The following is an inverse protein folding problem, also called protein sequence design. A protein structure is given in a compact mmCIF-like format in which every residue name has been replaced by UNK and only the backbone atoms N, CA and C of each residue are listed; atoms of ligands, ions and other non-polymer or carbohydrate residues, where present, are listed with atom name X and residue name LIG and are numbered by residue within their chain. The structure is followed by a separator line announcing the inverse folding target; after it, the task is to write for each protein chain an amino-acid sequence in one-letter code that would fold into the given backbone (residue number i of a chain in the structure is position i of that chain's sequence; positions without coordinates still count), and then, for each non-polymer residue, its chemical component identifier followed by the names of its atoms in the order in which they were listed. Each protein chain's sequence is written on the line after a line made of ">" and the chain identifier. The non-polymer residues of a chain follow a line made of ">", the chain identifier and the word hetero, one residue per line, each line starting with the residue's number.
data_IF_830889474980
#
_entry.id   IF_830889474980
#
_cell.length_a   1.000
_cell.length_b   1.000
_cell.length_c   1.000
_cell.angle_alpha   90.00
_cell.angle_beta   90.00
_cell.angle_gamma   90.00
#
_symmetry.space_group_name_H-M   'P 1'
#
loop_
_entity.id
_entity.type
_entity.pdbx_description
1 polymer ?
#
# COMPACT_ATOMS: atom_id res chain seq x y z
N UNK A 1 0.36 11.10 21.11
CA UNK A 1 1.81 10.70 20.06
C UNK A 1 0.48 9.96 18.78
N UNK A 2 0.80 10.70 17.41
CA UNK A 2 0.59 10.62 16.36
C UNK A 2 1.50 9.45 15.74
N UNK A 3 0.38 8.14 15.02
CA UNK A 3 0.42 7.54 14.56
C UNK A 3 1.51 8.14 12.96
N UNK A 4 2.66 7.18 12.81
CA UNK A 4 3.34 7.45 11.68
C UNK A 4 3.45 6.05 10.98
N UNK A 5 2.78 6.35 8.99
CA UNK A 5 2.55 5.23 8.39
C UNK A 5 3.54 5.60 7.42
N UNK A 6 4.25 4.58 7.33
CA UNK A 6 5.47 4.53 5.83
C UNK A 6 4.30 4.29 4.37
N UNK A 7 4.52 4.56 3.37
CA UNK A 7 3.70 4.85 2.12
C UNK A 7 5.06 4.63 0.99
N UNK A 8 4.93 3.17 0.62
CA UNK A 8 5.91 2.25 -0.37
C UNK A 8 5.27 2.97 -1.40
N UNK A 9 5.71 3.54 -2.33
CA UNK A 9 5.09 3.84 -4.00
C UNK A 9 5.48 4.11 -4.99
N UNK A 10 5.21 4.40 -6.38
CA UNK A 10 5.62 4.62 -7.19
C UNK A 10 6.59 6.01 -7.38
N UNK A 11 5.79 7.09 -6.72
CA UNK A 11 6.13 8.31 -6.38
C UNK A 11 5.17 9.33 -6.11
N UNK A 12 5.31 10.77 -5.78
CA UNK A 12 4.86 11.15 -4.66
C UNK A 12 4.60 12.73 -5.82
N UNK A 13 3.44 13.67 -5.73
CA UNK A 13 3.66 14.81 -6.14
C UNK A 13 3.58 16.04 -4.57
N UNK A 14 4.79 16.01 -4.32
CA UNK A 14 4.96 16.95 -2.88
C UNK A 14 4.14 18.54 -3.16
N UNK A 15 3.45 18.84 -3.97
CA UNK A 15 2.54 19.71 -4.48
C UNK A 15 1.64 19.98 -3.73
N UNK A 16 1.15 18.32 -3.87
CA UNK A 16 -0.70 18.21 -3.92
C UNK A 16 -1.43 18.85 -2.50
N UNK A 17 -2.22 19.64 -2.75
CA UNK A 17 -2.78 20.16 -1.56
C UNK A 17 -3.41 19.57 -0.51
N UNK A 18 -3.51 18.24 -0.58
CA UNK A 18 -4.08 17.19 0.41
C UNK A 18 -2.70 16.59 0.83
N UNK A 19 -1.71 16.99 0.64
CA UNK A 19 -0.28 16.20 0.81
C UNK A 19 0.32 17.13 1.91
N UNK A 20 0.00 18.32 2.22
CA UNK A 20 0.76 19.93 2.99
C UNK A 20 0.85 19.25 4.07
N UNK A 21 1.64 19.31 4.62
CA UNK A 21 1.90 19.11 6.17
C UNK A 21 1.83 17.55 6.37
N UNK A 22 1.37 16.61 5.87
CA UNK A 22 0.97 15.36 6.27
C UNK A 22 1.95 14.31 6.21
N UNK A 23 3.33 14.53 5.80
CA UNK A 23 4.81 14.19 5.79
C UNK A 23 5.89 14.83 6.38
N UNK A 24 6.33 13.93 6.92
CA UNK A 24 7.86 13.95 7.49
C UNK A 24 9.16 13.82 6.85
N UNK A 25 8.91 12.83 5.49
CA UNK A 25 10.09 12.66 4.85
C UNK A 25 9.35 11.95 3.54
N UNK A 26 10.00 12.46 2.80
CA UNK A 26 10.36 12.27 1.58
C UNK A 26 11.13 11.89 0.27
N UNK A 27 11.05 10.36 0.17
CA UNK A 27 12.29 9.99 -0.44
C UNK A 27 13.02 10.71 -1.40
N UNK A 28 14.23 11.24 -1.91
CA UNK A 28 14.98 11.99 -3.10
C UNK A 28 14.86 11.21 -4.13
N UNK A 29 14.84 11.62 -5.75
CA UNK A 29 15.18 11.05 -6.66
C UNK A 29 14.17 9.85 -7.09
N UNK A 30 13.79 9.66 -6.97
CA UNK A 30 12.55 8.94 -7.09
C UNK A 30 12.25 9.21 -8.97
N UNK A 31 12.43 7.98 -9.44
CA UNK A 31 12.41 8.02 -10.80
C UNK A 31 11.45 7.43 -11.75
N UNK A 32 10.52 6.66 -10.85
CA UNK A 32 9.21 6.66 -11.42
C UNK A 32 8.17 7.52 -11.24
N UNK A 33 7.71 7.67 -13.45
CA UNK A 33 7.14 9.28 -13.35
C UNK A 33 5.57 9.21 -13.16
N UNK A 34 5.47 7.83 -12.50
CA UNK A 34 3.54 8.09 -11.71
C UNK A 34 3.69 8.37 -10.67
N UNK A 35 3.72 9.98 -10.57
CA UNK A 35 3.16 10.63 -9.10
C UNK A 35 1.83 10.60 -8.96
N UNK A 36 0.92 10.24 -9.99
CA UNK A 36 -0.33 10.21 -9.31
C UNK A 36 -1.17 8.82 -8.63
N UNK A 37 -0.17 7.86 -9.00
CA UNK A 37 -0.73 6.48 -8.12
C UNK A 37 -0.20 6.79 -6.66
N UNK A 38 0.82 6.80 -6.08
CA UNK A 38 1.10 7.15 -4.45
C UNK A 38 0.66 8.27 -3.80
N UNK A 39 0.85 9.20 -4.63
CA UNK A 39 0.08 10.71 -4.16
C UNK A 39 -1.85 10.52 -4.00
N UNK A 40 -2.46 9.50 -4.61
CA UNK A 40 -3.89 9.54 -4.27
C UNK A 40 -3.73 7.93 -3.06
N UNK A 41 -2.79 7.07 -3.27
CA UNK A 41 -2.89 6.09 -1.86
C UNK A 41 -1.98 7.04 -0.61
N UNK A 42 -1.43 7.85 -0.81
CA UNK A 42 -0.96 8.77 0.06
C UNK A 42 -2.23 9.25 0.87
N UNK A 43 -2.90 9.79 0.02
CA UNK A 43 -4.50 10.88 0.55
C UNK A 43 -5.39 10.04 1.18
N UNK A 44 -5.22 8.77 0.36
CA UNK A 44 -6.77 7.85 0.76
C UNK A 44 -6.00 7.44 2.43
N UNK A 45 -4.88 7.40 3.10
CA UNK A 45 -4.53 7.26 3.54
C UNK A 45 -4.47 7.98 5.21
N UNK A 46 -4.10 9.15 4.80
CA UNK A 46 -3.67 10.81 5.87
C UNK A 46 -4.02 11.41 4.92
N UNK A 47 -4.20 12.09 4.27
CA UNK A 47 -4.88 13.74 3.00
C UNK A 47 -5.23 14.47 4.25
N UNK A 48 -5.74 15.73 3.59
CA UNK A 48 -5.69 16.67 4.63
C UNK A 48 -7.37 16.26 5.05
N UNK A 49 -7.98 17.08 6.04
CA UNK A 49 -9.25 16.88 6.21
C UNK A 49 -9.73 18.34 6.95
N UNK A 50 -11.14 18.66 6.60
CA UNK A 50 -11.79 19.45 7.26
C UNK A 50 -11.00 20.60 7.01
N UNK A 51 -10.74 21.10 5.49
CA UNK A 51 -10.29 21.83 5.07
C UNK A 51 -11.17 22.07 3.57
N UNK A 52 -12.14 21.92 3.67
CA UNK A 52 -13.30 21.95 2.60
C UNK A 52 -12.40 21.67 0.98
N UNK A 53 -11.41 20.84 0.81
CA UNK A 53 -10.71 20.00 -0.47
C UNK A 53 -10.94 18.89 -0.66
N UNK A 54 -10.85 18.19 -1.99
CA UNK A 54 -11.01 16.87 -1.94
C UNK A 54 -11.56 15.92 -1.13
N UNK A 55 -11.31 14.91 -0.69
CA UNK A 55 -12.00 13.92 0.15
C UNK A 55 -11.39 13.75 1.93
N UNK A 56 -12.08 13.38 2.44
CA UNK A 56 -11.55 13.53 3.88
C UNK A 56 -10.64 12.14 3.85
N UNK A 57 -9.57 11.64 4.39
CA UNK A 57 -8.71 10.40 5.03
C UNK A 57 -9.15 9.97 6.25
N UNK A 58 -9.09 8.72 6.39
CA UNK A 58 -8.99 8.00 7.36
C UNK A 58 -8.13 8.32 8.79
N UNK A 59 -7.37 8.78 8.17
CA UNK A 59 -6.23 9.14 9.06
C UNK A 59 -5.64 10.59 9.47
N UNK A 60 -6.91 10.85 10.57
CA UNK A 60 -6.63 12.55 10.18
C UNK A 60 -5.49 13.31 11.33
N UNK A 61 -4.66 12.63 12.42
CA UNK A 61 -3.81 12.75 12.83
C UNK A 61 -2.79 12.33 12.39
N UNK A 62 -2.80 11.59 11.14
CA UNK A 62 -1.75 10.82 10.85
C UNK A 62 -0.45 11.47 9.98
N UNK A 63 0.93 11.39 10.36
CA UNK A 63 1.77 11.38 9.53
C UNK A 63 2.55 10.47 8.54
N UNK A 64 3.00 10.39 7.72
CA UNK A 64 3.67 9.96 6.74
C UNK A 64 4.90 10.09 6.34
N UNK A 65 5.76 8.82 6.02
CA UNK A 65 6.77 8.59 5.41
C UNK A 65 6.84 8.82 3.96
N UNK A 66 6.84 9.13 2.84
CA UNK A 66 6.44 9.22 1.48
C UNK A 66 8.28 8.35 0.74
N UNK A 67 7.80 7.05 0.80
CA UNK A 67 8.80 6.21 0.42
C UNK A 67 8.91 5.22 -0.97
N UNK A 68 10.00 5.07 -1.50
CA UNK A 68 9.71 4.68 -2.84
C UNK A 68 9.57 2.69 -2.49
N UNK A 69 9.09 2.19 -3.84
CA UNK A 69 8.33 0.81 -3.90
C UNK A 69 9.51 -0.08 -4.07
N UNK A 70 10.29 -0.33 -2.84
CA UNK A 70 11.38 -1.05 -2.36
C UNK A 70 11.42 -1.89 -1.32
N UNK A 71 11.62 -2.84 -0.78
CA UNK A 71 11.81 -3.75 0.20
C UNK A 71 12.85 -2.84 1.32
N UNK A 72 13.79 -2.27 1.09
CA UNK A 72 14.91 -1.03 1.61
C UNK A 72 14.18 -0.34 2.58
N UNK A 73 13.05 -0.30 1.43
CA UNK A 73 12.50 1.40 2.00
C UNK A 73 11.11 0.92 2.93
N UNK A 74 11.16 -0.10 2.69
CA UNK A 74 10.05 -0.87 3.62
C UNK A 74 10.93 -0.85 4.98
N UNK A 75 12.06 -1.54 5.09
CA UNK A 75 12.79 -1.56 6.50
C UNK A 75 13.33 -0.18 6.86
N UNK A 76 13.31 0.68 5.96
CA UNK A 76 14.46 2.51 6.30
C UNK A 76 12.86 2.53 6.95
N UNK A 77 11.87 2.62 6.24
CA UNK A 77 10.66 3.32 7.11
C UNK A 77 10.07 2.65 8.42
N UNK A 78 10.55 1.14 9.07
CA UNK A 78 10.01 0.63 9.62
C UNK A 78 11.28 0.95 10.85
N UNK A 79 12.52 1.46 10.75
CA UNK A 79 13.66 2.00 11.74
C UNK A 79 13.39 3.66 11.88
N UNK A 80 12.88 4.35 10.88
CA UNK A 80 12.76 5.68 11.16
C UNK A 80 11.10 5.67 12.00
N UNK A 81 10.40 4.54 12.64
CA UNK A 81 9.63 4.78 13.50
C UNK A 81 8.12 4.41 13.02
N UNK A 82 7.77 4.00 11.88
CA UNK A 82 6.48 4.01 11.50
C UNK A 82 6.06 2.61 11.61
N UNK A 83 4.79 2.52 12.31
CA UNK A 83 4.11 1.26 12.98
C UNK A 83 3.42 0.61 11.77
N UNK A 84 2.84 1.39 10.88
CA UNK A 84 2.44 0.96 10.29
C UNK A 84 2.54 1.10 8.44
N UNK A 85 3.24 0.01 7.45
CA UNK A 85 4.04 0.79 6.47
C UNK A 85 2.91 0.08 5.44
N UNK A 86 2.40 0.75 4.01
CA UNK A 86 1.82 0.35 2.97
C UNK A 86 2.51 0.42 1.94
N UNK A 87 2.14 -0.98 1.32
CA UNK A 87 2.54 -1.64 0.40
C UNK A 87 1.72 -2.02 -1.03
N UNK A 88 1.32 -0.81 -1.42
CA UNK A 88 -0.03 -0.98 -2.74
C UNK A 88 0.67 -1.16 -4.27
N UNK A 89 1.89 -2.69 -3.98
CA UNK A 89 2.41 -2.11 -5.27
C UNK A 89 2.88 -4.20 -4.77
N UNK A 90 3.13 -4.86 -6.37
CA UNK A 90 3.44 -6.20 -6.90
C UNK A 90 4.91 -5.86 -7.15
N UNK A 91 5.57 -6.77 -6.29
CA UNK A 91 7.56 -6.79 -6.53
C UNK A 91 7.45 -8.05 -7.51
N UNK A 92 6.92 -9.18 -7.69
CA UNK A 92 6.54 -9.78 -8.50
C UNK A 92 5.69 -11.41 -8.12
N UNK A 93 5.71 -12.53 -8.70
CA UNK A 93 5.31 -13.25 -8.39
C UNK A 93 6.16 -14.46 -7.72
N UNK A 94 7.46 -14.79 -7.20
CA UNK A 94 8.17 -15.62 -7.24
C UNK A 94 8.86 -15.56 -5.39
N UNK A 95 8.86 -16.35 -4.66
CA UNK A 95 9.35 -15.94 -3.48
C UNK A 95 10.68 -15.59 -3.21
N UNK A 96 10.95 -14.63 -2.65
CA UNK A 96 12.44 -13.80 -2.29
C UNK A 96 12.78 -14.32 -1.04
N UNK A 97 14.13 -15.25 -0.31
CA UNK A 97 14.04 -15.07 1.19
C UNK A 97 14.62 -13.84 1.48
N UNK A 98 15.56 -12.88 0.59
CA UNK A 98 16.13 -11.65 1.52
C UNK A 98 14.88 -10.48 0.86
N UNK A 99 13.79 -11.07 0.30
CA UNK A 99 12.43 -10.08 0.84
C UNK A 99 11.69 -10.28 2.17
N UNK A 100 11.59 -11.85 2.40
CA UNK A 100 10.87 -12.41 3.58
C UNK A 100 12.25 -11.99 4.60
N UNK A 101 13.43 -12.06 4.72
CA UNK A 101 14.01 -11.69 6.01
C UNK A 101 14.00 -9.97 6.00
N UNK A 102 14.05 -9.23 5.03
CA UNK A 102 13.45 -7.75 5.07
C UNK A 102 12.05 -7.46 6.26
N UNK A 103 11.37 -8.29 5.39
CA UNK A 103 9.61 -7.91 6.04
C UNK A 103 9.88 -8.42 7.78
N UNK A 104 10.42 -9.52 8.15
CA UNK A 104 10.62 -10.21 9.06
C UNK A 104 11.12 -9.30 10.15
N UNK A 105 12.04 -8.91 9.57
CA UNK A 105 12.61 -7.75 10.29
C UNK A 105 12.13 -6.31 10.35
N UNK A 106 11.37 -6.10 9.74
CA UNK A 106 10.55 -4.60 9.70
C UNK A 106 9.47 -5.55 10.96
N UNK A 107 8.85 -6.12 10.78
CA UNK A 107 7.86 -6.69 11.40
C UNK A 107 8.45 -6.57 13.18
N UNK A 108 9.42 -7.49 13.54
CA UNK A 108 10.30 -8.09 14.58
C UNK A 108 10.28 -6.53 15.08
N UNK A 109 10.89 -5.19 14.20
CA UNK A 109 11.23 -3.65 14.94
C UNK A 109 9.92 -3.11 15.17
N UNK A 110 8.62 -3.51 14.66
CA UNK A 110 7.23 -3.68 15.62
C UNK A 110 6.13 -2.79 14.65
N UNK A 111 6.77 -3.11 13.08
CA UNK A 111 5.97 -2.21 12.04
C UNK A 111 4.88 -3.73 11.57
N UNK A 112 3.54 -2.67 11.31
CA UNK A 112 2.50 -3.90 10.55
C UNK A 112 3.03 -3.35 9.25
N UNK A 113 3.23 -4.41 8.26
CA UNK A 113 3.48 -4.47 6.79
C UNK A 113 1.80 -4.95 6.14
N UNK A 114 1.07 -3.70 5.59
CA UNK A 114 -0.31 -4.27 4.69
C UNK A 114 -0.07 -3.80 3.27
N UNK A 115 -0.40 -4.45 2.62
CA UNK A 115 0.05 -5.15 1.30
C UNK A 115 -1.27 -5.60 0.49
N UNK A 116 -1.21 -4.96 -1.00
CA UNK A 116 -2.26 -4.82 -1.81
C UNK A 116 -2.21 -6.53 -2.45
N UNK A 117 -3.50 -7.58 -2.45
CA UNK A 117 -3.25 -8.50 -2.84
C UNK A 117 -2.94 -9.02 -4.53
N UNK A 118 -2.79 -8.17 -4.92
CA UNK A 118 -2.98 -7.32 -6.52
C UNK A 118 -3.88 -7.46 -7.33
N UNK A 119 -3.83 -7.16 -8.45
CA UNK A 119 -4.72 -6.90 -9.44
C UNK A 119 -5.58 -7.90 -10.56
N UNK A 120 -5.53 -9.35 -9.84
CA UNK A 120 -5.90 -10.47 -10.27
C UNK A 120 -5.65 -10.94 -11.97
N UNK A 121 -5.21 -9.99 -12.85
CA UNK A 121 -3.93 -10.69 -14.24
C UNK A 121 -2.93 -10.67 -13.30
N UNK A 122 -2.51 -10.13 -12.85
CA UNK A 122 -0.92 -10.24 -11.74
C UNK A 122 -0.85 -11.62 -11.57
N UNK A 123 0.42 -11.90 -11.93
CA UNK A 123 0.88 -13.46 -11.69
C UNK A 123 0.49 -14.98 -12.41
N UNK A 124 -0.59 -14.12 -13.64
CA UNK A 124 -1.08 -14.98 -14.42
C UNK A 124 -2.23 -15.59 -13.93
N UNK A 125 -3.05 -14.99 -12.92
CA UNK A 125 -4.75 -15.21 -12.31
C UNK A 125 -4.88 -15.06 -11.30
N UNK A 126 -5.79 -14.90 -10.96
CA UNK A 126 -6.42 -14.04 -9.85
C UNK A 126 -6.27 -14.98 -8.01
N UNK A 127 -5.85 -16.43 -8.21
CA UNK A 127 -6.02 -17.41 -8.05
C UNK A 127 -4.01 -17.25 -7.31
N UNK A 128 -3.39 -16.83 -8.30
CA UNK A 128 -1.50 -16.74 -7.85
C UNK A 128 -1.18 -16.05 -7.01
N UNK A 129 -0.26 -16.40 -6.29
CA UNK A 129 0.36 -15.47 -5.17
C UNK A 129 1.12 -14.41 -5.70
N UNK A 130 1.23 -13.63 -4.89
CA UNK A 130 1.95 -11.84 -5.36
C UNK A 130 2.70 -11.40 -4.15
N UNK A 131 3.72 -10.90 -4.78
CA UNK A 131 4.40 -10.38 -3.38
C UNK A 131 4.72 -9.33 -3.50
N UNK A 132 4.90 -8.02 -2.66
CA UNK A 132 5.16 -8.60 -1.05
C UNK A 132 3.76 -9.32 -0.39
N UNK A 133 2.37 -9.28 -0.74
CA UNK A 133 1.58 -9.79 0.10
C UNK A 133 1.21 -11.02 0.38
N UNK A 134 1.78 -11.87 -0.58
CA UNK A 134 2.22 -13.52 0.42
C UNK A 134 3.36 -13.61 1.13
N UNK A 135 4.17 -12.78 1.51
CA UNK A 135 5.30 -12.77 2.63
C UNK A 135 4.58 -13.54 3.87
N UNK A 136 5.02 -13.95 4.86
CA UNK A 136 4.76 -14.16 6.25
C UNK A 136 5.02 -12.54 7.49
N UNK A 137 3.93 -12.38 8.08
CA UNK A 137 4.05 -10.88 8.83
C UNK A 137 3.61 -9.66 7.50
N UNK A 138 2.63 -9.97 6.21
CA UNK A 138 2.53 -8.84 5.97
C UNK A 138 1.01 -9.51 6.05
N UNK A 139 0.18 -8.65 6.17
CA UNK A 139 -1.56 -8.05 5.84
C UNK A 139 -2.06 -8.17 4.50
N UNK A 140 -2.50 -9.10 3.99
CA UNK A 140 -2.65 -9.19 2.48
C UNK A 140 -4.28 -8.69 2.15
N UNK A 141 -4.14 -7.67 1.93
CA UNK A 141 -5.64 -7.09 1.33
C UNK A 141 -6.28 -7.22 0.26
N UNK A 142 -7.01 -7.97 -0.08
CA UNK A 142 -8.02 -7.66 -1.26
C UNK A 142 -9.31 -6.82 -0.99
N UNK A 143 -9.88 -6.78 -2.51
CA UNK A 143 -10.93 -6.29 -2.69
C UNK A 143 -12.35 -6.49 -2.79
N UNK A 144 -13.25 -5.72 -2.61
CA UNK A 144 -14.72 -6.48 -2.86
C UNK A 144 -15.37 -5.55 -3.14
N UNK A 145 -16.28 -5.47 -4.28
CA UNK A 145 -17.26 -4.38 -4.80
C UNK A 145 -18.80 -4.75 -3.73
N UNK A 146 -19.47 -3.84 -3.79
CA UNK A 146 -20.51 -3.53 -3.48
C UNK A 146 -21.81 -4.75 -3.16
N UNK A 147 -21.41 -5.44 -4.11
CA UNK A 147 -22.08 -7.18 -4.46
C UNK A 147 -21.46 -8.23 -4.03
N UNK A 148 -20.39 -7.95 -2.64
CA UNK A 148 -19.66 -9.44 -2.13
C UNK A 148 -18.79 -10.00 -3.00
N UNK A 149 -18.24 -9.39 -4.41
CA UNK A 149 -17.46 -10.30 -5.24
C UNK A 149 -16.37 -9.52 -5.42
N UNK A 150 -15.62 -9.86 -6.21
CA UNK A 150 -14.15 -9.94 -6.36
C UNK A 150 -13.71 -9.01 -7.95
N UNK A 151 -15.09 -8.52 -8.36
CA UNK A 151 -15.13 -7.98 -9.55
C UNK A 151 -14.22 -6.50 -9.12
N UNK A 152 -13.26 -6.45 -10.34
CA UNK A 152 -12.68 -4.86 -10.42
C UNK A 152 -13.54 -3.33 -11.27
N UNK A 153 -14.83 -4.20 -12.55
CA UNK A 153 -15.22 -3.55 -12.99
C UNK A 153 -16.86 -4.43 -12.88
N UNK A 154 -17.70 -3.65 -12.20
CA UNK A 154 -19.30 -3.79 -12.10
C UNK A 154 -19.60 -4.68 -13.68
N UNK A 155 -20.29 -6.00 -13.12
CA UNK A 155 -20.57 -7.19 -14.20
C UNK A 155 -19.52 -7.88 -14.51
N UNK A 156 -18.37 -7.47 -14.95
CA UNK A 156 -17.21 -8.02 -15.60
C UNK A 156 -16.60 -9.30 -14.48
N UNK A 157 -17.46 -10.49 -14.65
CA UNK A 157 -16.60 -11.50 -13.76
C UNK A 157 -15.04 -12.02 -13.79
N UNK A 158 -15.00 -11.25 -15.08
CA UNK A 158 -13.28 -12.32 -15.74
C UNK A 158 -12.22 -10.93 -15.64
N UNK A 159 -12.61 -9.92 -15.06
CA UNK A 159 -11.56 -9.14 -14.14
C UNK A 159 -11.76 -8.64 -13.31
N UNK A 160 -11.07 -9.32 -12.35
CA UNK A 160 -11.28 -9.36 -10.03
C UNK A 160 -9.89 -9.06 -9.72
N UNK A 161 -9.94 -8.81 -8.43
CA UNK A 161 -8.56 -8.64 -7.55
C UNK A 161 -8.36 -10.26 -7.11
N UNK A 162 -6.87 -9.68 -6.87
CA UNK A 162 -6.56 -10.93 -6.38
C UNK A 162 -6.82 -12.07 -5.05
N UNK A 163 -7.14 -13.12 -4.84
CA UNK A 163 -8.04 -13.89 -4.25
C UNK A 163 -7.53 -15.35 -3.93
N UNK A 164 -6.42 -15.55 -3.72
CA UNK A 164 -5.42 -16.54 -3.68
C UNK A 164 -5.63 -16.74 -1.60
N UNK A 165 -4.81 -17.96 -1.07
CA UNK A 165 -4.54 -18.11 -0.47
C UNK A 165 -4.04 -17.60 0.83
N UNK A 166 -3.66 -16.48 0.60
CA UNK A 166 -2.29 -15.92 1.31
C UNK A 166 -3.22 -14.38 1.86
N UNK A 167 -4.34 -14.14 1.20
CA UNK A 167 -5.01 -12.96 1.33
C UNK A 167 -5.79 -13.51 3.31
N UNK A 168 -5.34 -12.20 3.63
CA UNK A 168 -6.10 -11.89 4.86
C UNK A 168 -7.29 -11.16 5.45
N UNK A 169 -7.84 -10.64 4.76
CA UNK A 169 -8.90 -9.38 4.61
C UNK A 169 -9.13 -9.11 2.99
N UNK A 170 -10.73 -8.29 3.39
CA UNK A 170 -10.98 -7.92 2.23
C UNK A 170 -11.46 -6.38 2.31
N UNK A 171 -10.83 -5.03 1.59
CA UNK A 171 -11.81 -3.89 1.68
C UNK A 171 -12.87 -3.45 0.69
N UNK A 172 -13.66 -2.38 0.79
CA UNK A 172 -13.94 -2.48 -0.31
C UNK A 172 -13.29 -1.13 -1.35
N UNK A 173 -13.69 -1.88 -2.32
CA UNK A 173 -12.70 -1.06 -3.30
C UNK A 173 -13.09 -1.57 -4.80
N UNK A 174 -13.07 -0.67 -5.86
CA UNK A 174 -14.13 -0.55 -6.82
C UNK A 174 -12.66 0.24 -7.86
N UNK A 175 -12.54 -0.03 -8.77
CA UNK A 175 -11.74 0.84 -10.41
C UNK A 175 -12.72 1.27 -10.73
#
# INVERSE_FOLDING_TARGET
>A
SSVVVGVTDTNFDPTHEELQGKYTYMTSGLTNSNIAHGTSVAITIAGGTDNSLGKSSIGYNTQMQLRGMTYNEILAASYAGAKIINASWVSGCSFSQYAQDVITEAYNNGSLIVASAGNGTTCGGASNLAYPAAYDHVLSVTSVGPQDNHERFPGNSLITHQHNTAVDICAPGYD
#
